data_IF_142662928123
#
_entry.id   IF_142662928123
#
_cell.length_a   1.000
_cell.length_b   1.000
_cell.length_c   1.000
_cell.angle_alpha   90.00
_cell.angle_beta   90.00
_cell.angle_gamma   90.00
#
_symmetry.space_group_name_H-M   'P 1'
#
loop_
_entity.id
_entity.type
_entity.pdbx_description
1 polymer ?
#
# COMPACT_ATOMS: atom_id res chain seq x y z
N UNK A 1 -10.67 8.61 17.28
CA UNK A 1 -10.26 8.72 15.84
C UNK A 1 -9.53 7.64 15.43
N UNK A 2 -10.34 6.99 14.15
CA UNK A 2 -9.84 5.70 13.61
C UNK A 2 -8.57 6.00 12.69
N UNK A 3 -8.16 5.34 12.00
CA UNK A 3 -6.74 5.57 11.39
C UNK A 3 -5.84 6.63 11.90
N UNK A 4 -5.48 6.68 12.77
CA UNK A 4 -4.91 8.04 13.54
C UNK A 4 -3.41 9.00 13.06
N UNK A 5 -3.27 7.52 12.07
CA UNK A 5 -2.11 8.05 11.58
C UNK A 5 -2.21 8.42 10.44
N UNK A 6 -3.73 8.92 10.00
CA UNK A 6 -3.61 9.77 8.71
C UNK A 6 -3.50 11.12 9.35
N UNK A 7 -3.22 11.79 10.32
CA UNK A 7 -3.35 12.93 10.70
C UNK A 7 -1.45 13.31 11.17
N UNK A 8 -0.85 12.36 10.62
CA UNK A 8 0.51 12.55 10.88
C UNK A 8 1.25 13.77 10.75
N UNK A 9 0.87 14.67 9.34
CA UNK A 9 1.39 15.69 9.37
C UNK A 9 0.66 16.71 9.83
N UNK A 10 1.55 17.65 10.44
CA UNK A 10 0.72 18.99 11.63
C UNK A 10 0.22 19.84 10.34
N UNK A 11 0.62 19.76 9.43
CA UNK A 11 0.73 20.82 8.50
C UNK A 11 -1.24 21.15 7.68
N UNK A 12 -1.47 19.40 8.14
CA UNK A 12 -2.83 19.08 7.08
C UNK A 12 -4.10 19.98 7.83
N UNK A 13 -5.00 20.35 7.10
CA UNK A 13 -6.50 20.82 7.75
C UNK A 13 -6.65 19.78 8.32
N UNK A 14 -6.83 18.45 8.33
CA UNK A 14 -7.83 17.54 8.90
C UNK A 14 -6.55 17.42 10.43
N UNK A 15 -5.53 17.78 10.16
CA UNK A 15 -4.47 17.73 11.82
C UNK A 15 -4.66 19.12 12.20
N UNK A 16 -4.85 19.83 11.60
CA UNK A 16 -5.47 21.58 12.41
C UNK A 16 -6.95 21.02 13.19
N UNK A 17 -7.91 20.67 12.42
CA UNK A 17 -8.99 20.78 12.42
C UNK A 17 -9.41 19.61 14.40
N UNK A 18 -8.65 18.72 14.14
CA UNK A 18 -8.51 17.73 15.64
C UNK A 18 -7.48 18.14 16.30
N UNK A 19 -6.74 19.38 16.27
CA UNK A 19 -6.38 19.60 17.57
C UNK A 19 -6.99 20.60 18.12
N UNK A 20 -7.98 21.42 17.19
CA UNK A 20 -9.00 22.45 17.83
C UNK A 20 -10.07 21.74 18.31
N UNK A 21 -10.10 20.73 18.68
CA UNK A 21 -11.20 19.83 19.09
C UNK A 21 -10.65 19.94 20.71
N UNK A 22 -11.79 19.98 21.40
CA UNK A 22 -11.73 19.99 22.57
C UNK A 22 -12.41 18.88 23.09
N UNK A 23 -11.76 18.45 23.53
CA UNK A 23 -12.05 17.04 24.23
C UNK A 23 -11.26 16.61 25.36
N UNK A 24 -11.71 16.42 26.67
CA UNK A 24 -11.20 15.61 27.91
C UNK A 24 -10.54 14.67 27.80
N UNK A 25 -10.48 13.57 26.69
CA UNK A 25 -10.35 12.41 26.54
C UNK A 25 -10.15 11.91 25.07
N UNK A 26 -9.08 11.35 24.85
CA UNK A 26 -8.72 10.85 23.16
C UNK A 26 -8.09 9.89 23.34
N UNK A 27 -9.31 8.81 22.17
CA UNK A 27 -8.33 7.52 21.97
C UNK A 27 -8.16 7.38 20.19
N UNK A 28 -7.48 6.96 20.10
CA UNK A 28 -6.74 6.96 18.73
C UNK A 28 -6.27 5.22 18.22
N UNK A 29 -6.90 4.64 17.28
CA UNK A 29 -6.83 3.29 17.02
C UNK A 29 -5.75 4.08 15.43
N UNK A 30 -5.26 2.78 15.51
CA UNK A 30 -4.62 2.73 14.53
C UNK A 30 -3.75 1.27 13.96
N UNK A 31 -3.64 0.16 12.43
CA UNK A 31 -2.91 -1.12 12.56
C UNK A 31 -1.24 -0.31 12.24
N UNK A 32 -1.07 0.71 12.17
CA UNK A 32 0.35 0.60 11.65
C UNK A 32 1.15 2.21 12.32
N UNK A 33 1.43 1.96 13.83
CA UNK A 33 1.57 3.23 14.68
C UNK A 33 2.74 3.61 13.94
N UNK A 34 3.79 3.02 13.23
CA UNK A 34 4.69 3.79 12.89
C UNK A 34 4.75 3.50 11.41
N UNK A 35 4.52 4.31 10.37
CA UNK A 35 4.85 3.77 9.08
C UNK A 35 5.98 4.59 8.38
N UNK A 36 6.51 5.23 8.39
CA UNK A 36 7.91 5.76 7.88
C UNK A 36 9.18 6.16 8.63
N UNK A 37 8.94 6.69 9.91
CA UNK A 37 9.64 7.26 10.81
C UNK A 37 9.10 6.92 12.51
N UNK A 38 9.93 7.10 13.14
CA UNK A 38 9.42 7.16 14.74
C UNK A 38 8.93 8.20 15.02
N UNK A 39 9.33 9.44 14.39
CA UNK A 39 8.74 10.65 14.77
C UNK A 39 7.09 10.56 14.18
N UNK A 40 6.35 9.55 13.42
CA UNK A 40 5.02 8.91 13.54
C UNK A 40 4.20 9.39 15.10
N UNK A 41 4.94 8.27 15.53
CA UNK A 41 5.00 7.67 16.94
C UNK A 41 4.50 8.90 17.33
N UNK A 42 5.83 9.58 17.72
CA UNK A 42 5.69 11.30 18.73
C UNK A 42 4.32 11.74 18.36
N UNK A 43 4.58 12.09 17.09
CA UNK A 43 2.98 13.10 16.11
C UNK A 43 1.78 12.33 16.78
N UNK A 44 1.49 11.07 16.54
CA UNK A 44 -0.09 10.31 17.41
C UNK A 44 0.40 10.67 18.55
N UNK A 45 1.25 10.45 19.69
CA UNK A 45 0.87 10.30 21.14
C UNK A 45 1.23 11.44 21.30
N UNK A 46 1.62 12.99 20.82
CA UNK A 46 1.57 14.04 21.16
C UNK A 46 0.34 14.84 21.38
N UNK A 47 -0.85 14.01 20.33
CA UNK A 47 -1.92 14.35 20.40
C UNK A 47 -2.43 13.63 20.97
N UNK A 48 -2.54 12.40 21.75
CA UNK A 48 -3.36 11.43 22.31
C UNK A 48 -2.88 12.11 23.87
N UNK A 49 -1.65 11.95 24.08
CA UNK A 49 -1.33 12.56 25.35
C UNK A 49 -0.17 13.61 25.20
N UNK A 50 -0.19 14.76 25.39
CA UNK A 50 0.68 15.67 24.95
C UNK A 50 1.67 15.81 25.88
N UNK A 51 3.10 16.17 25.58
CA UNK A 51 4.37 15.85 27.03
C UNK A 51 4.84 14.64 27.28
N UNK A 52 3.27 13.22 26.87
CA UNK A 52 3.96 12.54 27.40
C UNK A 52 5.45 11.22 26.74
N UNK A 53 5.85 11.72 26.24
CA UNK A 53 7.25 11.45 24.99
C UNK A 53 8.22 12.70 25.20
N UNK A 54 8.25 13.92 25.69
CA UNK A 54 8.88 14.87 25.72
C UNK A 54 8.72 15.79 24.53
N UNK A 55 9.55 16.57 24.59
CA UNK A 55 9.40 17.50 23.30
C UNK A 55 10.18 16.58 22.00
N UNK A 56 9.55 17.29 20.82
CA UNK A 56 9.65 16.55 19.58
C UNK A 56 11.09 16.40 19.03
N UNK A 57 11.94 17.67 19.88
CA UNK A 57 13.06 17.54 19.12
C UNK A 57 14.23 16.86 19.83
N UNK A 58 13.88 16.42 21.20
CA UNK A 58 14.50 15.79 22.30
C UNK A 58 14.25 14.12 21.63
N UNK A 59 12.91 14.20 21.57
CA UNK A 59 12.51 12.86 20.90
C UNK A 59 13.57 12.38 19.24
N UNK A 60 13.38 13.66 18.64
CA UNK A 60 14.25 13.17 17.44
C UNK A 60 15.64 12.85 17.50
N UNK A 61 16.54 13.72 18.30
CA UNK A 61 17.61 13.49 18.88
C UNK A 61 17.77 12.12 18.81
N UNK A 62 16.96 11.60 20.13
CA UNK A 62 16.76 10.04 20.82
C UNK A 62 16.86 9.14 19.86
N UNK A 63 15.35 9.18 18.66
CA UNK A 63 15.10 8.18 18.09
C UNK A 63 15.20 8.70 16.90
N UNK A 64 15.47 9.39 15.99
CA UNK A 64 15.55 9.35 14.59
C UNK A 64 16.59 8.35 14.25
N UNK A 65 17.68 8.20 14.43
CA UNK A 65 18.15 6.95 13.92
C UNK A 65 18.02 5.77 14.80
N UNK A 66 17.22 4.39 14.45
CA UNK A 66 16.73 3.17 15.18
C UNK A 66 18.20 2.80 15.62
N UNK A 67 17.59 1.88 16.76
CA UNK A 67 18.70 1.05 16.75
C UNK A 67 18.04 0.02 17.79
N UNK A 68 18.16 -1.14 18.31
CA UNK A 68 17.31 -2.00 18.89
C UNK A 68 17.08 -1.91 20.11
N UNK A 69 17.91 -1.04 20.74
CA UNK A 69 18.07 -0.88 22.26
C UNK A 69 16.83 0.35 21.97
N UNK A 70 17.05 2.00 21.81
CA UNK A 70 16.19 2.67 21.55
C UNK A 70 14.93 2.22 21.31
N UNK A 71 14.59 1.16 20.48
CA UNK A 71 13.23 1.01 19.80
C UNK A 71 12.61 -0.09 20.81
N UNK A 72 13.44 -0.74 21.73
CA UNK A 72 12.88 -1.42 22.63
C UNK A 72 12.70 -0.38 24.21
N UNK A 73 13.35 0.37 24.30
CA UNK A 73 13.08 1.64 25.19
C UNK A 73 11.73 2.19 24.60
N UNK A 74 12.15 2.38 23.62
CA UNK A 74 10.38 3.26 23.28
C UNK A 74 9.19 3.10 22.83
N UNK A 75 9.62 1.16 23.08
CA UNK A 75 8.30 0.36 22.86
C UNK A 75 8.23 0.25 24.35
N UNK A 76 8.94 0.21 25.55
CA UNK A 76 8.34 0.53 26.86
C UNK A 76 8.20 1.68 27.01
N UNK A 77 8.26 2.55 26.74
CA UNK A 77 7.61 3.88 26.83
C UNK A 77 6.44 4.00 26.40
N UNK A 78 6.11 3.71 25.85
CA UNK A 78 4.58 3.42 25.05
C UNK A 78 3.43 2.06 25.12
N UNK A 79 4.62 1.45 25.57
CA UNK A 79 3.80 -0.09 25.52
C UNK A 79 3.52 -0.72 26.80
N UNK A 80 4.34 -0.50 28.07
CA UNK A 80 4.55 -1.03 29.37
C UNK A 80 3.74 0.39 30.21
N UNK A 81 3.40 0.24 31.28
CA UNK A 81 2.59 1.01 32.16
C UNK A 81 4.15 1.51 33.01
N UNK A 82 4.01 2.32 33.54
CA UNK A 82 5.41 2.87 34.31
C UNK A 82 4.72 3.71 35.83
N UNK A 83 5.37 2.63 36.55
CA UNK A 83 4.84 2.82 38.12
C UNK A 83 3.66 3.00 38.82
N UNK A 84 2.59 4.02 38.29
CA UNK A 84 1.01 4.25 38.56
C UNK A 84 0.53 4.44 37.59
N UNK A 85 0.84 4.66 36.34
CA UNK A 85 0.70 5.14 35.30
C UNK A 85 0.06 3.96 34.71
N UNK A 86 -0.77 3.63 33.31
CA UNK A 86 -1.21 2.53 32.63
C UNK A 86 -0.29 3.38 31.16
N UNK A 87 0.12 2.02 30.46
CA UNK A 87 0.52 1.71 29.24
C UNK A 87 0.01 3.54 28.20
N UNK A 88 0.84 3.93 27.79
CA UNK A 88 0.06 5.00 26.70
C UNK A 88 -0.70 4.12 25.45
N UNK A 89 -0.32 2.95 25.40
CA UNK A 89 -0.95 2.60 23.91
C UNK A 89 -0.74 1.06 24.53
N UNK A 90 -1.80 0.43 23.52
CA UNK A 90 -2.66 -0.75 23.65
C UNK A 90 -2.06 -1.92 22.54
N UNK A 91 -1.34 -2.60 22.42
CA UNK A 91 -1.09 -3.30 20.99
C UNK A 91 -1.28 -4.81 21.47
N UNK A 92 -1.98 -5.95 20.60
CA UNK A 92 -1.99 -7.08 20.35
C UNK A 92 -1.50 -7.41 19.20
N UNK A 93 -0.84 -8.16 18.93
CA UNK A 93 -0.31 -8.97 17.77
C UNK A 93 -1.32 -10.45 17.21
N UNK A 94 -0.96 -10.31 16.14
CA UNK A 94 -2.00 -11.24 15.96
C UNK A 94 -1.71 -13.01 15.73
N UNK A 95 -0.08 -12.89 16.34
CA UNK A 95 0.22 -14.19 16.69
C UNK A 95 -0.12 -14.45 18.59
N UNK A 96 -0.57 -13.50 18.54
CA UNK A 96 -0.99 -13.94 20.39
C UNK A 96 -2.88 -14.00 20.53
N UNK A 97 -3.80 -13.80 19.25
CA UNK A 97 -5.41 -13.97 18.82
C UNK A 97 -5.61 -14.91 17.88
N UNK A 98 -4.86 -15.25 16.81
CA UNK A 98 -5.30 -16.06 15.54
C UNK A 98 -4.29 -17.07 15.06
N UNK A 99 -4.21 -17.80 16.27
CA UNK A 99 -3.74 -19.12 15.57
C UNK A 99 -3.99 -20.14 14.55
N UNK A 100 -5.18 -19.83 13.80
CA UNK A 100 -5.31 -20.62 13.04
C UNK A 100 -5.06 -20.05 11.65
N UNK A 101 -4.30 -18.95 11.73
CA UNK A 101 -3.90 -17.97 10.56
C UNK A 101 -2.71 -19.08 9.35
N UNK A 102 -2.94 -19.42 8.22
CA UNK A 102 -1.65 -19.76 7.30
C UNK A 102 -0.84 -18.79 7.31
N UNK A 103 0.87 -19.21 7.75
CA UNK A 103 2.02 -18.76 7.82
C UNK A 103 1.82 -17.85 6.47
N UNK A 104 2.18 -16.42 6.67
CA UNK A 104 1.92 -15.83 5.28
C UNK A 104 3.76 -15.61 4.89
N UNK A 105 3.61 -15.93 3.71
CA UNK A 105 4.65 -16.37 2.89
C UNK A 105 4.94 -14.82 1.49
N UNK A 106 5.99 -14.56 1.49
CA UNK A 106 6.56 -14.03 0.77
C UNK A 106 7.33 -14.21 -0.50
N UNK A 107 7.20 -14.22 -2.02
CA UNK A 107 7.80 -14.89 -3.16
C UNK A 107 8.02 -13.46 -3.98
N UNK A 108 9.17 -13.43 -4.36
CA UNK A 108 9.82 -12.33 -5.49
C UNK A 108 9.93 -12.78 -6.61
N UNK A 109 9.30 -12.05 -7.71
CA UNK A 109 9.00 -12.80 -8.99
C UNK A 109 9.85 -11.73 -9.75
N UNK A 110 11.70 -11.79 -9.67
CA UNK A 110 12.11 -11.11 -10.93
C UNK A 110 11.82 -11.57 -12.07
N UNK A 111 11.92 -10.45 -13.19
CA UNK A 111 11.89 -10.94 -14.25
C UNK A 111 12.79 -9.95 -15.09
N UNK A 112 13.40 -10.45 -16.58
CA UNK A 112 14.33 -9.69 -17.05
C UNK A 112 13.06 -8.72 -18.46
N UNK A 113 13.92 -7.19 -18.36
CA UNK A 113 12.80 -6.23 -19.12
C UNK A 113 12.84 -7.42 -20.68
N UNK A 114 11.61 -7.19 -21.30
CA UNK A 114 11.76 -7.38 -22.68
C UNK A 114 12.36 -6.40 -23.34
N UNK A 115 13.06 -6.16 -24.98
CA UNK A 115 14.20 -5.60 -25.51
C UNK A 115 13.29 -4.31 -25.47
N UNK A 116 12.10 -4.03 -26.27
CA UNK A 116 11.32 -2.99 -26.09
C UNK A 116 11.14 -2.23 -24.68
N UNK A 117 11.38 -2.87 -23.89
CA UNK A 117 10.64 -2.12 -22.05
C UNK A 117 12.19 -1.61 -21.58
N UNK A 118 13.09 -2.66 -21.74
CA UNK A 118 14.58 -2.22 -21.65
C UNK A 118 15.05 -0.90 -21.99
N UNK A 119 14.71 -0.64 -23.86
CA UNK A 119 15.19 0.59 -24.65
C UNK A 119 14.61 1.47 -24.02
N UNK A 120 13.12 1.49 -23.86
CA UNK A 120 12.42 2.63 -23.24
C UNK A 120 12.99 2.79 -21.39
N UNK A 121 12.93 1.83 -20.75
CA UNK A 121 13.49 2.65 -19.37
C UNK A 121 15.43 3.02 -19.67
N UNK A 122 15.89 2.72 -20.45
CA UNK A 122 17.47 3.28 -20.71
C UNK A 122 17.40 5.07 -21.26
N UNK A 123 16.53 4.78 -22.13
CA UNK A 123 16.10 6.39 -22.22
C UNK A 123 15.41 7.47 -21.29
N UNK A 124 14.35 6.72 -20.57
CA UNK A 124 14.14 7.52 -19.33
C UNK A 124 14.99 7.66 -18.21
N UNK A 125 15.87 6.49 -17.95
CA UNK A 125 17.19 7.00 -17.21
C UNK A 125 18.08 7.75 -17.67
N UNK A 126 18.39 8.06 -18.78
CA UNK A 126 19.16 9.24 -19.57
C UNK A 126 18.85 10.24 -19.54
N UNK A 127 17.88 10.46 -19.84
CA UNK A 127 16.97 11.70 -19.47
C UNK A 127 16.78 11.87 -18.05
N UNK A 128 17.03 11.17 -16.96
CA UNK A 128 16.78 11.50 -15.76
C UNK A 128 18.31 12.48 -15.23
N UNK A 129 19.43 11.43 -16.28
CA UNK A 129 20.85 12.04 -16.06
C UNK A 129 20.99 13.40 -16.44
N UNK A 130 20.21 13.81 -17.31
CA UNK A 130 20.64 15.05 -18.03
C UNK A 130 19.84 16.40 -17.38
N UNK A 131 18.92 16.11 -16.63
CA UNK A 131 17.48 17.41 -16.08
C UNK A 131 18.24 17.76 -15.04
N UNK A 132 17.74 18.88 -14.45
CA UNK A 132 17.68 19.83 -13.34
C UNK A 132 16.38 19.66 -12.59
N UNK A 133 16.90 20.25 -11.17
CA UNK A 133 16.09 20.01 -10.33
C UNK A 133 14.22 19.69 -10.36
N UNK A 134 13.83 20.22 -11.15
CA UNK A 134 12.83 20.02 -11.41
C UNK A 134 12.14 18.45 -12.63
N UNK A 135 13.20 18.04 -13.18
CA UNK A 135 13.22 17.58 -14.22
C UNK A 135 13.25 15.43 -13.68
N UNK A 136 14.04 16.05 -12.53
CA UNK A 136 14.29 14.95 -11.64
C UNK A 136 12.73 14.03 -11.15
N UNK A 137 11.85 14.54 -10.60
CA UNK A 137 10.71 13.85 -9.80
C UNK A 137 9.89 13.88 -11.30
N UNK A 138 10.06 14.49 -12.11
CA UNK A 138 9.09 13.61 -13.74
C UNK A 138 9.82 12.55 -14.02
N UNK A 139 11.35 12.55 -13.97
CA UNK A 139 11.70 11.68 -14.92
C UNK A 139 11.26 10.17 -13.46
N UNK A 140 11.17 9.90 -12.46
CA UNK A 140 11.13 9.22 -11.39
C UNK A 140 9.59 8.72 -11.42
N UNK A 141 9.22 9.73 -12.02
CA UNK A 141 7.53 9.30 -12.16
C UNK A 141 7.57 8.63 -13.63
N UNK A 142 8.61 8.90 -14.67
CA UNK A 142 8.20 8.50 -15.73
C UNK A 142 9.23 6.91 -15.58
N UNK A 143 10.50 6.77 -15.10
CA UNK A 143 11.18 4.97 -14.82
C UNK A 143 10.09 4.65 -14.06
N UNK A 144 9.31 5.20 -13.40
CA UNK A 144 8.33 4.09 -12.48
C UNK A 144 7.13 3.74 -13.12
N UNK A 145 6.74 4.53 -14.45
CA UNK A 145 5.63 4.45 -15.81
C UNK A 145 6.25 3.13 -16.52
N UNK A 146 6.94 3.74 -16.91
CA UNK A 146 7.66 2.38 -17.97
C UNK A 146 8.37 1.24 -16.88
N UNK A 147 8.32 0.85 -16.25
CA UNK A 147 8.67 -0.26 -15.95
C UNK A 147 7.36 -0.88 -15.25
N UNK A 148 6.04 -0.15 -15.09
CA UNK A 148 5.36 -1.32 -15.21
C UNK A 148 4.71 -1.67 -16.58
N UNK A 149 4.97 -0.42 -18.03
CA UNK A 149 4.41 -1.04 -18.99
C UNK A 149 5.43 0.02 -20.03
N UNK A 150 5.93 -0.36 -21.23
CA UNK A 150 7.01 0.64 -22.25
C UNK A 150 5.64 1.84 -22.39
N UNK A 151 4.74 1.40 -22.82
CA UNK A 151 3.49 2.39 -23.48
C UNK A 151 2.11 2.07 -23.41
N UNK A 152 1.37 3.11 -22.53
CA UNK A 152 0.03 2.30 -22.04
C UNK A 152 -0.79 2.77 -22.86
N UNK A 153 -0.70 3.26 -24.04
CA UNK A 153 -1.37 3.41 -25.30
C UNK A 153 -0.84 2.95 -26.63
N UNK A 154 -0.15 1.69 -26.63
CA UNK A 154 0.19 1.14 -27.38
C UNK A 154 -0.77 0.16 -28.23
N UNK A 155 -1.72 0.59 -29.31
CA UNK A 155 -2.24 -0.48 -29.83
C UNK A 155 -2.19 -1.70 -30.76
N UNK A 156 -1.87 -2.57 -29.67
CA UNK A 156 -1.31 -3.72 -29.90
C UNK A 156 -2.81 -4.84 -29.55
N UNK A 157 -2.28 -5.98 -29.61
CA UNK A 157 -3.38 -6.97 -29.68
C UNK A 157 -2.72 -7.31 -27.61
N UNK A 158 -3.88 -7.92 -27.06
CA UNK A 158 -3.41 -8.07 -25.52
C UNK A 158 -2.77 -9.45 -25.20
N UNK A 159 -2.15 -10.17 -26.15
CA UNK A 159 -1.22 -11.05 -25.85
C UNK A 159 0.36 -9.85 -26.60
N UNK A 160 0.75 -9.69 -27.26
CA UNK A 160 1.74 -8.70 -27.99
C UNK A 160 1.89 -7.45 -26.71
N UNK A 161 0.69 -7.01 -25.81
CA UNK A 161 0.88 -5.96 -25.08
C UNK A 161 1.53 -6.47 -23.78
N UNK A 162 0.78 -7.51 -23.04
CA UNK A 162 1.56 -8.34 -21.93
C UNK A 162 2.94 -8.81 -22.14
N UNK A 163 3.70 -9.26 -23.14
CA UNK A 163 4.64 -9.52 -23.63
C UNK A 163 5.66 -8.20 -23.85
N UNK A 164 5.22 -7.23 -23.93
CA UNK A 164 5.65 -5.84 -23.83
C UNK A 164 6.90 -5.60 -22.24
N UNK A 165 6.32 -6.14 -21.62
CA UNK A 165 5.93 -5.97 -19.91
C UNK A 165 6.37 -7.25 -19.44
N UNK A 166 7.85 -7.16 -18.54
CA UNK A 166 7.83 -8.06 -17.56
C UNK A 166 6.87 -8.52 -16.45
N UNK A 167 6.46 -7.44 -16.12
CA UNK A 167 5.57 -7.44 -14.88
C UNK A 167 4.04 -7.61 -15.07
N UNK A 168 3.66 -7.32 -15.84
CA UNK A 168 2.22 -7.72 -16.71
C UNK A 168 2.44 -9.29 -17.10
N UNK A 169 3.46 -9.85 -18.17
CA UNK A 169 3.52 -11.19 -18.08
C UNK A 169 3.61 -12.27 -16.89
N UNK A 170 4.53 -11.46 -16.02
CA UNK A 170 4.51 -12.36 -15.14
C UNK A 170 3.40 -12.46 -14.11
N UNK A 171 2.35 -11.55 -13.79
CA UNK A 171 1.15 -11.41 -13.05
C UNK A 171 0.53 -12.29 -14.13
N UNK A 172 0.27 -12.25 -14.95
CA UNK A 172 -0.84 -13.01 -15.90
C UNK A 172 -0.68 -14.58 -15.83
N UNK A 173 1.44 -14.75 -16.19
CA UNK A 173 1.04 -16.73 -16.14
C UNK A 173 1.11 -16.47 -14.21
N UNK A 174 1.44 -15.90 -13.22
CA UNK A 174 0.72 -16.40 -11.97
C UNK A 174 -0.60 -16.37 -11.58
N UNK A 175 -1.36 -15.31 -12.19
CA UNK A 175 -2.55 -15.60 -12.14
C UNK A 175 -3.07 -16.96 -13.22
N UNK A 176 -2.93 -17.19 -14.17
CA UNK A 176 -3.26 -18.63 -14.91
C UNK A 176 -3.01 -19.52 -13.91
N UNK A 177 -1.89 -20.00 -13.39
CA UNK A 177 -1.71 -20.80 -12.32
C UNK A 177 -2.55 -20.74 -10.99
N UNK A 178 -2.88 -19.77 -10.40
CA UNK A 178 -3.87 -19.65 -9.54
C UNK A 178 -5.59 -20.20 -10.04
N UNK A 179 -5.61 -19.72 -11.50
CA UNK A 179 -7.14 -19.93 -11.63
C UNK A 179 -7.22 -21.60 -11.61
N UNK A 180 -6.18 -22.51 -12.08
CA UNK A 180 -5.99 -23.55 -11.75
C UNK A 180 -5.78 -24.18 -10.70
N UNK A 181 -5.67 -23.93 -9.80
CA UNK A 181 -6.16 -24.07 -8.45
C UNK A 181 -7.21 -23.58 -7.68
N UNK A 182 -8.27 -22.64 -8.41
CA UNK A 182 -9.46 -22.02 -8.10
C UNK A 182 -9.00 -21.21 -7.13
N UNK A 183 -7.98 -20.61 -6.88
CA UNK A 183 -7.88 -19.43 -6.19
C UNK A 183 -8.21 -18.31 -6.00
N UNK A 184 -8.64 -17.31 -5.19
CA UNK A 184 -8.71 -15.77 -5.07
C UNK A 184 -7.87 -14.89 -5.40
N UNK A 185 -7.50 -14.24 -6.22
CA UNK A 185 -6.40 -13.22 -6.20
C UNK A 185 -7.16 -11.35 -5.81
N UNK A 186 -6.24 -10.82 -5.28
CA UNK A 186 -6.12 -9.84 -4.93
C UNK A 186 -4.59 -8.85 -5.11
N UNK A 187 -5.07 -8.46 -6.67
CA UNK A 187 -3.92 -6.88 -7.34
C UNK A 187 -3.73 -6.19 -6.76
N UNK A 188 -2.91 -5.38 -6.37
CA UNK A 188 -2.54 -3.94 -6.48
C UNK A 188 -1.50 -3.71 -7.11
N UNK A 189 -2.34 -2.22 -7.71
CA UNK A 189 -1.88 -1.91 -9.25
C UNK A 189 -1.94 -0.65 -8.32
N UNK A 190 -0.81 1.00 -7.96
CA UNK A 190 -0.73 2.05 -8.23
C UNK A 190 -1.03 2.67 -9.10
N UNK A 191 -1.17 2.85 -10.45
CA UNK A 191 -1.33 3.64 -11.03
C UNK A 191 -2.56 3.10 -11.83
N UNK A 192 -3.75 4.56 -11.54
CA UNK A 192 -5.03 4.34 -12.38
C UNK A 192 -5.25 3.99 -13.76
N UNK A 193 -4.33 4.69 -14.99
CA UNK A 193 -4.63 4.29 -15.94
C UNK A 193 -3.84 2.44 -16.35
N UNK A 194 -2.90 1.96 -15.97
CA UNK A 194 -3.07 1.06 -15.73
C UNK A 194 -4.11 -0.03 -15.24
N UNK A 195 -4.30 -0.08 -14.04
CA UNK A 195 -5.36 -1.06 -13.51
C UNK A 195 -6.71 -0.75 -13.88
N UNK A 196 -7.25 0.18 -15.42
CA UNK A 196 -8.20 -0.29 -16.10
C UNK A 196 -7.76 -1.11 -16.82
N UNK A 197 -6.63 -0.69 -17.67
CA UNK A 197 -5.99 -1.75 -18.73
C UNK A 197 -5.64 -3.20 -18.17
N UNK A 198 -5.55 -2.95 -17.16
CA UNK A 198 -5.14 -4.44 -16.53
C UNK A 198 -6.43 -5.38 -16.49
N UNK A 199 -7.57 -4.63 -15.61
CA UNK A 199 -8.63 -5.01 -15.93
C UNK A 199 -9.20 -5.73 -17.00
N UNK A 200 -9.14 -5.05 -17.62
CA UNK A 200 -9.66 -5.45 -19.65
C UNK A 200 -8.76 -6.85 -19.91
N UNK A 201 -7.53 -6.72 -19.86
CA UNK A 201 -6.50 -7.73 -20.36
C UNK A 201 -7.12 -9.05 -19.18
N UNK A 202 -7.22 -9.00 -17.96
CA UNK A 202 -7.45 -10.25 -17.17
C UNK A 202 -9.15 -10.49 -17.62
N UNK A 203 -10.27 -9.65 -17.95
CA UNK A 203 -11.22 -10.56 -18.84
C UNK A 203 -11.14 -10.84 -19.75
N UNK A 204 -10.03 -10.26 -20.82
CA UNK A 204 -9.80 -11.43 -21.71
C UNK A 204 -9.36 -12.37 -21.60
N UNK A 205 -8.36 -12.34 -21.06
CA UNK A 205 -7.12 -13.72 -21.07
C UNK A 205 -8.06 -14.63 -19.84
N UNK A 206 -8.85 -14.34 -19.16
CA UNK A 206 -9.93 -15.70 -18.64
C UNK A 206 -11.13 -15.80 -18.75
N UNK A 207 -11.71 -14.72 -19.75
CA UNK A 207 -13.10 -15.14 -20.45
C UNK A 207 -14.16 -14.56 -18.96
N UNK A 208 -13.90 -13.65 -18.60
CA UNK A 208 -14.34 -13.06 -17.70
C UNK A 208 -15.79 -12.28 -18.17
N UNK A 209 -16.59 -12.06 -17.55
CA UNK A 209 -17.79 -10.99 -17.91
C UNK A 209 -17.53 -9.71 -16.76
N UNK A 210 -17.04 -9.65 -15.66
CA UNK A 210 -16.93 -8.70 -14.97
C UNK A 210 -15.46 -8.60 -14.36
N UNK A 211 -14.54 -7.61 -13.68
CA UNK A 211 -13.73 -7.79 -12.80
C UNK A 211 -14.04 -6.62 -12.06
N UNK A 212 -13.95 -6.65 -10.30
CA UNK A 212 -14.55 -5.59 -9.76
C UNK A 212 -13.26 -5.12 -9.45
N UNK A 213 -12.99 -3.36 -9.66
CA UNK A 213 -11.97 -2.56 -9.44
C UNK A 213 -12.65 -1.68 -8.22
N UNK A 214 -11.79 -2.49 -7.06
CA UNK A 214 -11.88 -1.47 -6.19
C UNK A 214 -10.60 -0.17 -5.89
N UNK A 215 -11.47 0.89 -6.17
CA UNK A 215 -10.79 2.58 -5.82
C UNK A 215 -11.63 3.06 -4.50
N UNK A 216 -10.62 3.11 -3.77
CA UNK A 216 -10.92 3.90 -2.36
C UNK A 216 -10.68 5.47 -2.78
N UNK A 217 -11.56 6.33 -3.26
CA UNK A 217 -11.49 7.62 -3.37
C UNK A 217 -10.93 8.40 -2.85
N UNK A 218 -10.15 9.84 -3.19
CA UNK A 218 -9.06 10.82 -2.09
C UNK A 218 -10.41 11.02 -0.84
N UNK A 219 -11.16 10.95 -0.72
CA UNK A 219 -11.95 11.01 0.74
C UNK A 219 -11.84 10.32 1.66
N UNK A 220 -11.04 8.92 1.76
CA UNK A 220 -11.00 7.86 2.53
C UNK A 220 -10.12 7.15 2.56
N UNK A 221 -8.56 7.40 3.30
CA UNK A 221 -7.51 7.02 3.23
C UNK A 221 -6.91 6.32 2.45
N UNK A 222 -5.50 6.50 2.27
CA UNK A 222 -4.12 5.63 1.09
C UNK A 222 -4.35 4.30 1.63
N UNK A 223 -5.13 3.70 0.30
CA UNK A 223 -5.39 2.38 -0.19
C UNK A 223 -4.67 2.20 -1.32
N UNK A 224 -3.86 1.27 -1.55
CA UNK A 224 -3.81 1.27 -3.35
C UNK A 224 -4.73 0.84 -3.86
N UNK A 225 -4.62 1.12 -5.45
CA UNK A 225 -5.93 0.86 -6.35
C UNK A 225 -6.01 -0.84 -6.66
N UNK A 226 -7.48 -1.30 -6.03
CA UNK A 226 -7.28 -3.13 -5.68
C UNK A 226 -7.92 -3.21 -6.83
N UNK A 227 -7.93 -4.61 -7.47
CA UNK A 227 -8.24 -5.28 -8.15
C UNK A 227 -8.62 -6.73 -7.65
N UNK A 228 -9.85 -6.98 -7.50
CA UNK A 228 -10.60 -8.22 -6.59
C UNK A 228 -11.10 -9.25 -7.53
N UNK A 229 -10.13 -9.91 -8.38
CA UNK A 229 -10.66 -10.77 -8.96
C UNK A 229 -11.10 -12.72 -8.63
N UNK A 230 -11.92 -13.40 -8.78
CA UNK A 230 -12.75 -14.65 -8.39
C UNK A 230 -12.50 -15.17 -9.75
N UNK A 231 -11.83 -16.77 -9.77
CA UNK A 231 -11.84 -17.04 -11.03
C UNK A 231 -12.51 -18.41 -11.25
N UNK A 232 -14.10 -18.40 -10.75
CA UNK A 232 -14.70 -19.01 -11.21
C UNK A 232 -15.24 -18.49 -11.93
N UNK A 233 -16.13 -19.27 -13.11
CA UNK A 233 -17.17 -18.99 -14.44
C UNK A 233 -18.77 -18.92 -13.07
N UNK A 234 -18.81 -17.78 -13.16
CA UNK A 234 -19.85 -17.67 -12.45
C UNK A 234 -20.86 -18.25 -13.41
N UNK A 235 -21.58 -19.97 -12.90
CA UNK A 235 -22.51 -20.51 -13.60
C UNK A 235 -23.83 -19.92 -12.92
N UNK A 236 -24.10 -18.88 -14.19
CA UNK A 236 -26.22 -18.80 -13.45
C UNK A 236 -26.44 -19.91 -12.93
N UNK A 237 -26.87 -19.44 -11.24
CA UNK A 237 -27.70 -20.53 -10.94
C UNK A 237 -29.27 -19.64 -10.96
N UNK A 238 -29.75 -19.49 -12.23
CA UNK A 238 -30.82 -18.96 -12.17
C UNK A 238 -31.84 -19.67 -11.44
N UNK A 239 -32.55 -18.31 -10.48
CA UNK A 239 -33.60 -18.52 -9.79
C UNK A 239 -34.53 -18.92 -10.55
N UNK A 240 -35.00 -20.45 -10.17
CA UNK A 240 -36.18 -21.18 -10.56
C UNK A 240 -36.86 -20.80 -9.34
N UNK A 241 -37.73 -19.81 -9.79
CA UNK A 241 -39.58 -19.74 -8.34
C UNK A 241 -40.10 -21.61 -8.79
N UNK A 242 -40.03 -22.04 -8.01
CA UNK A 242 -40.90 -22.73 -7.19
C UNK A 242 -41.48 -22.28 -5.99
N UNK A 243 -42.72 -21.98 -5.75
CA UNK A 243 -43.97 -22.78 -5.85
C UNK A 243 -44.93 -22.80 -4.67
#
# INVERSE_FOLDING_TARGET
MDEIQAIKNKDTIASKAVEAMNASFRIGLTGTPIENTTMDLWTIMDRLAPGALGSGSEFKTRYQVPNEEKLTELYARVFKGKDRFPPLGLRRLKDDVARDLPKKTRFLHPRLMPPVQAETYDLAQKKFAQGGAGAALKALHHIRSVSVHPSADAAVPPEVFVEMSARLEATIEILKRLQTEGARALVFIEHRKIQFLFAELVRYFFGLEKVDIINVDLSRFDAAPLIAFTATKETNYGHRKNG
#
